data_IF_718593806058
#
_entry.id   IF_718593806058
#
_cell.length_a   1.000
_cell.length_b   1.000
_cell.length_c   1.000
_cell.angle_alpha   90.00
_cell.angle_beta   90.00
_cell.angle_gamma   90.00
#
_symmetry.space_group_name_H-M   'P 1'
#
loop_
_entity.id
_entity.type
_entity.pdbx_description
1 polymer ?
#
# COMPACT_ATOMS: atom_id res chain seq x y z
N UNK A 1 -2.29 22.93 12.86
CA UNK A 1 -2.84 22.92 11.06
C UNK A 1 -4.28 22.32 10.91
N UNK A 2 -4.91 22.44 10.72
CA UNK A 2 -6.28 21.57 10.38
C UNK A 2 -5.79 20.34 9.62
N UNK A 3 -6.64 19.12 9.27
CA UNK A 3 -6.24 18.40 8.33
C UNK A 3 -7.22 18.29 7.12
N UNK A 4 -7.18 18.28 6.10
CA UNK A 4 -7.65 18.94 5.21
C UNK A 4 -8.95 17.99 4.55
N UNK A 5 -10.39 18.43 4.07
CA UNK A 5 -11.14 18.15 3.24
C UNK A 5 -11.52 17.43 2.11
N UNK A 6 -11.29 16.06 1.91
CA UNK A 6 -11.06 15.53 0.93
C UNK A 6 -12.48 16.03 0.01
N UNK A 7 -12.73 17.03 -0.86
CA UNK A 7 -13.73 18.18 -1.55
C UNK A 7 -14.50 17.07 -2.42
N UNK A 8 -13.62 15.73 -3.30
CA UNK A 8 -14.34 15.23 -4.37
C UNK A 8 -13.64 13.65 -4.53
N UNK A 9 -14.07 12.55 -4.92
CA UNK A 9 -13.46 11.47 -5.48
C UNK A 9 -14.67 11.24 -6.13
N UNK A 10 -14.25 10.38 -7.41
CA UNK A 10 -14.62 9.75 -8.74
C UNK A 10 -13.28 8.92 -9.02
N UNK A 11 -13.75 7.82 -10.05
CA UNK A 11 -12.87 6.59 -10.13
C UNK A 11 -11.45 7.14 -11.27
N UNK A 12 -10.25 7.23 -10.31
CA UNK A 12 -9.13 7.64 -10.87
C UNK A 12 -8.63 9.19 -10.34
N UNK A 13 -9.57 10.01 -9.96
CA UNK A 13 -9.58 11.57 -9.62
C UNK A 13 -10.08 11.47 -8.27
N UNK A 14 -9.56 12.24 -7.27
CA UNK A 14 -9.47 12.53 -6.36
C UNK A 14 -9.55 14.60 -6.08
N UNK A 15 -9.81 14.96 -5.28
CA UNK A 15 -9.72 16.52 -4.89
C UNK A 15 -9.53 16.85 -3.32
N UNK A 16 -8.70 17.80 -2.68
CA UNK A 16 -8.26 18.04 -1.43
C UNK A 16 -8.73 19.52 -1.48
N UNK A 17 -9.28 20.23 -0.61
CA UNK A 17 -9.82 20.98 -0.48
C UNK A 17 -8.88 22.11 0.09
N UNK A 18 -8.51 23.33 -0.41
CA UNK A 18 -7.56 24.48 -0.58
C UNK A 18 -6.09 23.77 -1.76
N UNK A 19 -6.62 22.58 -2.10
CA UNK A 19 -5.23 22.34 -3.42
C UNK A 19 -6.02 22.26 -4.43
N UNK A 20 -5.08 23.34 -5.74
CA UNK A 20 -5.12 23.21 -6.84
C UNK A 20 -5.22 22.08 -7.54
N UNK A 21 -4.47 21.15 -6.95
CA UNK A 21 -3.93 20.38 -7.94
C UNK A 21 -5.15 18.97 -7.93
N UNK A 22 -5.51 18.24 -8.83
CA UNK A 22 -6.47 17.37 -8.53
C UNK A 22 -5.02 15.72 -8.50
N UNK A 23 -5.57 14.75 -7.82
CA UNK A 23 -4.95 13.38 -7.56
C UNK A 23 -5.44 12.14 -8.09
N UNK A 24 -4.71 11.36 -8.42
CA UNK A 24 -5.41 10.02 -8.71
C UNK A 24 -5.42 9.37 -7.09
N UNK A 25 -3.98 9.07 -6.94
CA UNK A 25 -4.29 8.33 -5.47
C UNK A 25 -3.55 9.43 -4.56
N UNK A 26 -4.12 9.94 -3.41
CA UNK A 26 -3.44 10.68 -2.36
C UNK A 26 -3.52 10.52 -0.95
N UNK A 27 -2.14 11.52 -0.30
CA UNK A 27 -1.81 11.46 1.15
C UNK A 27 -2.22 12.71 1.36
N UNK A 28 -2.96 12.66 2.33
CA UNK A 28 -3.71 13.71 3.41
C UNK A 28 -3.03 13.79 5.42
N UNK A 29 -2.57 14.71 5.43
CA UNK A 29 -2.47 14.84 6.55
C UNK A 29 -2.60 16.62 7.46
N UNK A 30 -2.74 16.44 9.08
CA UNK A 30 -3.01 18.22 9.37
C UNK A 30 -1.98 19.28 8.10
N UNK A 31 -2.57 20.05 7.13
CA UNK A 31 -1.99 21.12 6.69
C UNK A 31 -0.95 20.65 5.56
N UNK A 32 -1.99 19.68 5.05
CA UNK A 32 -1.48 19.57 3.25
C UNK A 32 -1.89 18.27 3.00
N UNK A 33 -1.36 17.89 1.39
CA UNK A 33 -1.79 16.98 0.70
C UNK A 33 -0.84 16.56 -0.24
N UNK A 34 -0.29 15.04 -0.71
CA UNK A 34 0.64 14.91 -1.89
C UNK A 34 -0.08 14.12 -2.33
N UNK A 35 0.31 13.88 -3.70
CA UNK A 35 0.09 12.46 -4.54
C UNK A 35 0.60 11.67 -3.84
N UNK A 36 -0.16 9.91 -3.52
CA UNK A 36 0.52 8.43 -3.64
C UNK A 36 1.29 8.42 -4.65
N UNK A 37 2.44 8.23 -5.04
CA UNK A 37 2.87 6.95 -5.89
C UNK A 37 3.34 6.03 -5.33
N UNK A 38 3.00 5.10 -5.80
CA UNK A 38 3.36 3.51 -5.62
C UNK A 38 4.59 3.05 -5.69
N UNK A 39 5.01 4.04 -6.63
CA UNK A 39 7.13 3.26 -7.35
C UNK A 39 7.67 4.00 -6.40
N UNK A 40 7.38 5.24 -5.00
CA UNK A 40 8.37 5.27 -4.62
C UNK A 40 8.79 4.10 -3.40
N UNK A 41 7.90 3.39 -2.85
CA UNK A 41 7.24 2.65 -1.91
C UNK A 41 7.26 0.65 -2.17
N UNK A 42 7.02 0.78 -3.41
CA UNK A 42 7.03 -0.93 -4.10
C UNK A 42 6.00 -1.21 -3.82
N UNK A 43 4.89 -0.55 -3.76
CA UNK A 43 3.26 -1.07 -3.23
C UNK A 43 2.92 -1.35 -4.51
N UNK A 44 2.97 -1.07 -5.77
CA UNK A 44 2.88 -1.56 -7.27
C UNK A 44 2.81 -3.21 -6.75
N UNK A 45 2.22 -4.30 -7.63
CA UNK A 45 2.49 -5.25 -8.02
C UNK A 45 3.58 -5.50 -9.66
N UNK A 46 3.93 -4.25 -9.68
CA UNK A 46 5.32 -4.50 -10.60
C UNK A 46 4.51 -4.37 -12.13
N UNK A 47 2.82 -4.48 -12.47
CA UNK A 47 2.12 -4.72 -13.92
C UNK A 47 2.16 -3.26 -14.54
N UNK A 48 2.82 -2.47 -14.46
CA UNK A 48 3.40 -1.48 -15.60
C UNK A 48 3.89 -1.93 -16.43
N UNK A 49 3.09 -2.60 -17.80
CA UNK A 49 3.67 -3.11 -18.75
C UNK A 49 5.30 -2.68 -19.19
N UNK A 50 6.48 -3.30 -19.45
CA UNK A 50 7.50 -3.25 -19.90
C UNK A 50 7.39 -2.27 -21.36
N UNK A 51 6.96 -1.76 -22.43
CA UNK A 51 7.46 -1.15 -23.33
C UNK A 51 8.79 -1.06 -23.19
N UNK A 52 9.56 -2.42 -23.00
CA UNK A 52 10.85 -2.67 -23.79
C UNK A 52 11.03 -3.36 -24.64
N UNK A 53 11.80 -2.40 -26.03
CA UNK A 53 11.61 -2.82 -27.08
C UNK A 53 12.63 -4.12 -27.60
N UNK A 54 12.06 -5.17 -28.66
CA UNK A 54 12.26 -6.39 -29.06
C UNK A 54 13.86 -5.58 -29.74
N UNK A 55 15.15 -6.03 -29.20
CA UNK A 55 16.18 -6.53 -30.27
C UNK A 55 17.15 -6.85 -29.45
N UNK A 56 17.52 -8.14 -30.31
CA UNK A 56 18.82 -9.07 -30.42
C UNK A 56 19.54 -9.30 -29.30
N UNK A 57 19.41 -10.77 -29.30
CA UNK A 57 21.06 -11.37 -29.70
C UNK A 57 21.42 -12.37 -28.73
N UNK A 58 21.47 -13.65 -28.95
CA UNK A 58 22.59 -14.49 -28.67
C UNK A 58 21.67 -15.44 -27.32
N UNK A 59 21.21 -16.60 -28.06
CA UNK A 59 21.46 -17.66 -27.48
C UNK A 59 22.90 -17.91 -27.19
N UNK A 60 22.65 -18.81 -25.42
CA UNK A 60 24.28 -19.65 -25.32
C UNK A 60 22.84 -21.23 -24.63
N UNK A 61 23.86 -22.54 -25.17
CA UNK A 61 23.23 -23.29 -24.53
C UNK A 61 23.80 -23.73 -23.58
N UNK A 62 22.73 -24.25 -21.94
CA UNK A 62 23.44 -24.62 -20.91
C UNK A 62 23.45 -26.42 -21.02
N UNK A 63 24.43 -26.88 -21.26
CA UNK A 63 24.67 -28.20 -21.66
C UNK A 63 25.65 -28.63 -20.31
N UNK A 64 25.43 -30.01 -19.72
CA UNK A 64 25.91 -31.01 -19.24
C UNK A 64 26.53 -30.48 -17.71
N UNK A 65 26.59 -31.60 -16.52
CA UNK A 65 25.70 -33.12 -16.22
C UNK A 65 25.38 -32.99 -14.62
N UNK A 66 24.38 -33.84 -14.16
CA UNK A 66 24.22 -33.82 -12.98
C UNK A 66 25.68 -35.21 -12.59
N UNK A 67 26.23 -34.82 -10.84
CA UNK A 67 25.78 -35.96 -10.37
C UNK A 67 25.38 -36.56 -8.86
N UNK A 68 25.15 -37.41 -8.92
CA UNK A 68 24.80 -38.35 -8.04
C UNK A 68 24.48 -37.90 -6.30
N UNK A 69 23.49 -38.34 -6.14
CA UNK A 69 22.73 -39.33 -4.82
C UNK A 69 24.02 -39.47 -3.66
N UNK A 70 23.48 -38.65 -2.49
CA UNK A 70 24.00 -39.41 -1.12
C UNK A 70 23.15 -39.14 -0.31
N UNK A 71 22.22 -40.47 0.23
CA UNK A 71 21.89 -40.61 1.15
C UNK A 71 22.37 -40.54 2.47
N UNK A 72 22.02 -39.25 4.00
CA UNK A 72 21.13 -39.70 4.88
C UNK A 72 20.39 -39.12 5.81
N UNK A 73 19.58 -39.32 6.30
CA UNK A 73 18.57 -38.41 7.53
C UNK A 73 19.31 -37.28 8.84
N UNK A 74 18.80 -36.21 9.12
CA UNK A 74 18.86 -35.84 10.27
C UNK A 74 17.41 -35.31 10.61
N UNK A 75 16.62 -35.99 11.54
CA UNK A 75 15.34 -35.45 12.10
C UNK A 75 15.95 -34.23 12.48
N UNK A 76 14.99 -32.54 11.72
CA UNK A 76 15.14 -31.37 12.80
C UNK A 76 13.92 -30.88 12.92
N UNK A 77 13.23 -31.36 14.27
CA UNK A 77 12.32 -30.96 15.06
C UNK A 77 10.89 -29.36 14.13
N UNK A 78 9.77 -29.78 14.10
CA UNK A 78 8.46 -29.69 13.71
C UNK A 78 8.77 -28.04 14.63
N UNK A 79 8.98 -27.11 13.46
CA UNK A 79 8.65 -25.83 13.22
C UNK A 79 6.86 -26.16 12.65
N UNK A 80 6.31 -26.02 13.32
CA UNK A 80 4.72 -25.58 12.81
C UNK A 80 5.02 -24.29 12.07
N UNK A 81 5.36 -24.11 10.89
CA UNK A 81 5.22 -22.82 9.93
C UNK A 81 4.05 -22.96 9.37
N UNK A 82 2.80 -22.32 10.33
CA UNK A 82 1.90 -22.73 9.19
C UNK A 82 1.97 -21.86 8.27
N UNK A 83 2.26 -21.70 6.51
CA UNK A 83 2.33 -21.23 5.60
C UNK A 83 0.94 -20.80 5.24
N UNK A 84 0.19 -20.52 5.79
CA UNK A 84 -1.27 -20.24 4.61
C UNK A 84 -0.56 -19.54 3.49
N UNK A 85 -0.84 -20.18 2.62
CA UNK A 85 -1.40 -19.46 1.36
C UNK A 85 -1.08 -18.16 1.46
N UNK A 86 -0.17 -17.77 0.24
CA UNK A 86 0.13 -16.30 -0.20
C UNK A 86 -0.57 -16.57 -1.50
N UNK A 87 -2.09 -15.97 -1.39
CA UNK A 87 -2.90 -15.51 -2.59
C UNK A 87 -2.12 -14.95 -3.75
N UNK A 88 -1.37 -15.44 -4.84
CA UNK A 88 -0.88 -14.87 -5.45
C UNK A 88 -1.93 -14.57 -7.18
N UNK A 89 -2.44 -13.25 -6.57
CA UNK A 89 -2.91 -12.35 -7.83
C UNK A 89 -3.20 -10.97 -7.49
N UNK A 90 -2.62 -10.15 -7.60
CA UNK A 90 -2.92 -8.58 -7.45
C UNK A 90 -2.92 -7.59 -6.38
N UNK A 91 -1.62 -6.86 -6.10
CA UNK A 91 -1.77 -5.90 -5.37
C UNK A 91 -0.63 -6.51 -3.85
N UNK A 92 0.03 -7.79 -4.35
CA UNK A 92 1.47 -8.00 -3.14
C UNK A 92 2.82 -6.73 -3.46
N UNK A 93 2.96 -6.35 -2.84
CA UNK A 93 3.00 -6.70 -1.26
C UNK A 93 2.07 -5.77 -0.42
N UNK A 94 1.41 -4.97 -0.89
CA UNK A 94 0.08 -3.91 -0.49
C UNK A 94 0.91 -2.89 0.28
N UNK A 95 0.26 -2.18 1.08
CA UNK A 95 0.36 -0.95 1.60
C UNK A 95 1.13 -0.95 2.60
N UNK A 96 2.81 -0.19 2.56
CA UNK A 96 4.44 -0.40 3.50
C UNK A 96 3.95 0.92 4.08
N UNK A 97 4.88 0.44 5.43
CA UNK A 97 5.48 1.07 6.31
C UNK A 97 5.85 2.74 6.06
N UNK A 98 6.55 2.85 4.60
CA UNK A 98 7.15 3.71 4.34
C UNK A 98 5.97 4.79 3.41
N UNK A 99 4.91 4.08 3.13
CA UNK A 99 4.15 5.08 2.78
C UNK A 99 3.22 5.81 3.86
N UNK A 100 3.36 5.25 4.81
CA UNK A 100 2.19 6.38 6.46
C UNK A 100 3.01 6.94 7.13
N UNK A 101 4.54 6.58 7.30
CA UNK A 101 5.79 7.20 8.03
C UNK A 101 5.81 8.51 7.89
N UNK A 102 5.75 9.53 6.82
CA UNK A 102 5.81 10.74 6.53
C UNK A 102 4.55 11.35 7.18
N UNK A 103 3.44 10.80 7.02
CA UNK A 103 2.18 11.04 7.82
C UNK A 103 2.17 11.15 8.86
N UNK A 104 2.31 9.54 9.40
CA UNK A 104 2.48 9.27 11.22
C UNK A 104 3.46 11.05 11.37
N UNK A 105 4.53 11.03 10.63
CA UNK A 105 5.63 12.42 11.14
C UNK A 105 5.00 13.59 10.87
N UNK A 106 3.88 14.12 10.22
CA UNK A 106 3.15 15.00 10.81
C UNK A 106 2.26 15.35 12.04
N UNK A 107 2.35 14.37 12.74
CA UNK A 107 2.03 14.25 14.10
C UNK A 107 0.06 14.12 14.59
N UNK A 108 -0.07 13.00 13.46
CA UNK A 108 -1.92 12.35 13.41
C UNK A 108 -2.17 11.63 14.81
N UNK A 109 -3.40 11.66 15.11
CA UNK A 109 -3.96 10.36 15.94
C UNK A 109 -4.82 9.15 15.22
N UNK A 110 -5.03 9.37 13.98
CA UNK A 110 -5.88 8.56 13.55
C UNK A 110 -5.72 8.66 11.95
N UNK A 111 -5.46 7.27 11.24
CA UNK A 111 -4.62 7.23 10.29
C UNK A 111 -5.89 6.57 9.62
N UNK A 112 -6.98 6.57 7.96
CA UNK A 112 -7.67 6.37 7.43
C UNK A 112 -7.06 5.83 6.17
N UNK A 113 -7.30 4.06 5.62
CA UNK A 113 -6.23 3.98 4.71
C UNK A 113 -7.72 3.51 3.60
N UNK A 114 -7.67 3.84 2.76
CA UNK A 114 -8.93 3.77 1.11
C UNK A 114 -7.89 2.39 0.17
N UNK A 115 -8.69 1.63 0.66
CA UNK A 115 -8.07 -0.17 -0.17
C UNK A 115 -8.40 -0.18 -1.33
N UNK A 116 -9.07 1.21 -2.36
CA UNK A 116 -9.91 1.15 -3.71
C UNK A 116 -11.15 0.54 -3.34
N UNK A 117 -12.00 1.11 -4.62
CA UNK A 117 -13.33 0.82 -4.74
C UNK A 117 -13.29 -0.73 -4.52
N UNK A 118 -13.03 -1.54 -5.31
CA UNK A 118 -12.62 -2.95 -4.82
C UNK A 118 -12.25 -4.02 -3.42
N UNK A 119 -11.70 -2.79 -2.40
CA UNK A 119 -10.89 -3.32 -1.57
C UNK A 119 -9.80 -4.05 -1.87
N UNK A 120 -9.30 -4.19 -3.21
CA UNK A 120 -8.16 -4.96 -3.89
C UNK A 120 -6.98 -5.07 -3.26
N UNK A 121 -6.42 -3.16 -3.28
CA UNK A 121 -5.32 -3.16 -1.87
C UNK A 121 -4.90 -4.03 -1.19
N UNK A 122 -4.25 -4.72 -0.88
CA UNK A 122 -3.91 -5.51 0.54
C UNK A 122 -3.28 -4.56 1.77
N UNK A 123 -3.46 -4.45 2.51
CA UNK A 123 -3.14 -3.70 3.84
C UNK A 123 -2.47 -5.05 4.65
N UNK A 124 -1.14 -5.32 4.88
CA UNK A 124 -0.34 -6.08 6.09
C UNK A 124 -0.57 -5.79 7.16
N UNK A 125 -0.89 -7.00 7.64
CA UNK A 125 -1.00 -6.59 9.28
C UNK A 125 0.32 -6.36 9.93
N UNK A 126 1.78 -6.44 9.24
CA UNK A 126 2.60 -6.04 9.80
C UNK A 126 2.69 -4.11 9.37
N UNK A 127 2.13 -3.91 8.74
CA UNK A 127 1.88 -2.24 8.50
C UNK A 127 1.10 -1.48 9.21
N UNK A 128 -0.17 -2.52 9.99
CA UNK A 128 -1.15 -2.41 10.80
C UNK A 128 -0.49 -2.05 11.99
N UNK A 129 0.35 -3.24 12.47
CA UNK A 129 1.16 -3.10 13.98
C UNK A 129 2.45 -2.03 14.04
N UNK A 130 2.86 -1.50 13.17
CA UNK A 130 4.05 -0.65 12.65
C UNK A 130 2.86 0.38 13.20
N UNK A 131 2.00 1.10 12.63
CA UNK A 131 1.11 2.31 12.92
C UNK A 131 0.62 2.48 14.82
N UNK A 132 -0.10 0.64 14.75
CA UNK A 132 -0.63 0.80 16.44
C UNK A 132 0.70 1.33 17.03
N UNK A 133 1.88 0.43 16.96
CA UNK A 133 3.27 1.15 17.46
C UNK A 133 3.46 2.32 18.03
N UNK A 134 3.39 3.14 16.54
CA UNK A 134 3.65 4.28 16.81
C UNK A 134 2.45 5.47 17.34
N UNK A 135 1.69 4.57 18.20
CA UNK A 135 0.74 5.19 18.81
C UNK A 135 -0.69 6.17 18.11
N UNK A 136 -0.87 5.48 16.96
CA UNK A 136 -1.63 6.16 15.94
C UNK A 136 -2.91 5.09 15.98
N UNK A 137 -4.08 5.46 15.97
CA UNK A 137 -5.11 4.12 15.70
C UNK A 137 -5.43 4.44 14.42
N UNK A 138 -5.76 3.46 13.44
CA UNK A 138 -6.15 2.83 12.14
C UNK A 138 -7.08 1.91 12.15
N UNK A 139 -8.08 2.88 10.85
CA UNK A 139 -9.36 2.50 10.56
C UNK A 139 -8.94 1.88 8.53
N UNK A 140 -9.53 1.07 8.37
CA UNK A 140 -9.40 0.40 7.04
C UNK A 140 -10.55 0.08 6.18
N UNK A 141 -10.71 0.58 4.67
CA UNK A 141 -11.78 0.79 4.55
C UNK A 141 -11.98 0.44 2.81
N UNK A 142 -13.20 0.34 1.97
CA UNK A 142 -13.00 0.91 0.88
C UNK A 142 -13.00 2.44 0.62
N UNK A 143 -12.36 2.73 -0.56
CA UNK A 143 -11.79 4.38 -0.34
C UNK A 143 -13.72 5.06 -0.47
N UNK A 144 -14.45 5.05 -0.92
CA UNK A 144 -15.42 5.93 -0.51
C UNK A 144 -15.84 6.18 0.73
N UNK A 145 -16.69 4.64 1.35
CA UNK A 145 -16.56 4.83 3.23
C UNK A 145 -15.37 5.43 3.94
N UNK A 146 -13.92 5.33 3.70
CA UNK A 146 -12.55 5.60 4.07
C UNK A 146 -12.99 7.12 4.23
N UNK A 147 -13.47 7.90 2.85
CA UNK A 147 -13.57 9.34 2.44
C UNK A 147 -14.78 9.69 3.25
N UNK A 148 -15.75 9.24 3.90
CA UNK A 148 -16.28 9.67 5.17
C UNK A 148 -15.94 9.82 5.85
N UNK A 149 -15.80 8.37 6.45
CA UNK A 149 -15.16 8.81 7.92
C UNK A 149 -13.90 9.81 7.72
N UNK A 150 -12.83 9.95 6.77
CA UNK A 150 -11.98 11.12 7.20
C UNK A 150 -12.65 12.40 7.11
N UNK A 151 -13.38 12.66 6.41
CA UNK A 151 -14.17 13.87 6.34
C UNK A 151 -15.26 14.28 7.69
N UNK A 152 -15.81 13.16 8.16
CA UNK A 152 -16.56 12.81 9.37
C UNK A 152 -15.49 14.02 10.38
N UNK A 153 -14.47 12.90 10.89
CA UNK A 153 -13.39 13.45 11.48
C UNK A 153 -12.36 14.41 11.33
N UNK A 154 -12.11 14.67 10.41
CA UNK A 154 -11.35 16.09 9.96
C UNK A 154 -12.58 17.28 10.49
N UNK A 155 -13.94 16.94 10.09
CA UNK A 155 -14.47 17.98 10.54
C UNK A 155 -14.42 18.20 11.95
N UNK A 156 -14.86 17.50 12.55
CA UNK A 156 -14.79 17.29 14.36
C UNK A 156 -13.58 17.77 14.65
N UNK A 157 -12.39 18.35 13.53
CA UNK A 157 -10.86 19.16 14.50
C UNK A 157 -9.85 17.55 14.76
N UNK A 158 -10.48 16.73 14.26
CA UNK A 158 -9.58 15.44 14.81
C UNK A 158 -8.37 15.64 13.84
N UNK A 159 -7.07 15.26 14.34
CA UNK A 159 -5.82 15.64 13.85
C UNK A 159 -5.81 14.09 13.09
N UNK A 160 -6.57 14.22 11.53
CA UNK A 160 -6.48 12.27 10.98
C UNK A 160 -5.42 13.01 9.98
N UNK A 161 -5.11 11.78 9.60
CA UNK A 161 -4.07 11.81 8.28
C UNK A 161 -4.85 10.43 7.65
N UNK A 162 -4.26 10.06 6.28
CA UNK A 162 -4.80 8.85 5.14
C UNK A 162 -4.01 9.17 4.17
N UNK A 163 -4.46 7.59 3.48
CA UNK A 163 -3.87 7.15 2.20
C UNK A 163 -4.90 6.68 1.30
N UNK A 164 -4.93 7.19 -0.06
CA UNK A 164 -6.80 6.75 -0.60
C UNK A 164 -6.26 6.69 -1.67
N UNK A 165 -6.74 5.07 -1.89
CA UNK A 165 -6.59 4.71 -3.68
C UNK A 165 -8.10 4.97 -4.17
N UNK A 166 -8.05 5.81 -4.97
CA UNK A 166 -9.24 5.74 -6.00
C UNK A 166 -9.82 4.48 -7.55
N UNK A 167 -9.17 3.42 -7.35
CA UNK A 167 -9.36 2.50 -8.41
C UNK A 167 -9.60 0.90 -7.75
N UNK A 168 -9.29 -0.21 -8.31
CA UNK A 168 -9.21 -1.09 -7.68
C UNK A 168 -8.16 -1.65 -7.08
#
# INVERSE_FOLDING_TARGET
MSSPEIAALSWGHMKVKGCSTSYKDCKVWPGGSRTWDWRETGTDDGTTREKIQHSHSSELPCDLPAPLVYHHPVELHNLSCCRKICDHSHHHPGVQPSDLEEIINKGIKTLVIGRGMNEALQVPSSTLDYVKKKGVDVMVFQTEKAVREYNTLANQGAKVGGVFHSTC
#
